data_IF_179975430722
#
_entry.id   IF_179975430722
#
_cell.length_a   1.000
_cell.length_b   1.000
_cell.length_c   1.000
_cell.angle_alpha   90.00
_cell.angle_beta   90.00
_cell.angle_gamma   90.00
#
_symmetry.space_group_name_H-M   'P 1'
#
loop_
_entity.id
_entity.type
_entity.pdbx_description
1 polymer ?
#
# COMPACT_ATOMS: atom_id res chain seq x y z
N UNK A 1 -6.42 -22.30 -5.01
CA UNK A 1 -4.95 -21.91 -5.91
C UNK A 1 -4.19 -20.04 -5.64
N UNK A 2 -3.70 -20.74 -4.34
CA UNK A 2 -2.67 -21.21 -3.45
C UNK A 2 -1.31 -20.82 -3.24
N UNK A 3 -1.27 -19.60 -2.38
CA UNK A 3 -0.24 -18.88 -2.63
C UNK A 3 0.00 -18.47 -1.26
N UNK A 4 1.16 -18.53 -0.50
CA UNK A 4 1.25 -18.92 1.23
C UNK A 4 1.30 -17.78 1.23
N UNK A 5 0.86 -16.98 1.83
CA UNK A 5 0.83 -15.53 2.69
C UNK A 5 1.63 -15.35 3.73
N UNK A 6 1.31 -17.18 4.87
CA UNK A 6 1.59 -17.20 5.90
C UNK A 6 3.21 -17.57 6.00
N UNK A 7 4.14 -17.64 4.58
CA UNK A 7 5.29 -17.65 4.84
C UNK A 7 6.22 -16.42 4.43
N UNK A 8 5.66 -14.98 3.97
CA UNK A 8 6.37 -14.24 3.58
C UNK A 8 6.33 -12.76 4.75
N UNK A 9 7.56 -12.65 4.97
CA UNK A 9 7.89 -11.71 5.40
C UNK A 9 7.90 -9.86 5.24
N UNK A 10 8.40 -9.57 4.29
CA UNK A 10 8.16 -8.41 3.52
C UNK A 10 7.61 -8.70 2.14
N UNK A 11 7.21 -8.00 1.71
CA UNK A 11 6.97 -8.37 0.20
C UNK A 11 7.88 -6.45 -0.61
N UNK A 12 8.65 -6.76 -2.00
CA UNK A 12 9.34 -6.00 -2.14
C UNK A 12 8.79 -5.82 -3.71
N UNK A 13 7.82 -4.27 -4.35
CA UNK A 13 7.61 -4.30 -5.04
C UNK A 13 7.76 -3.59 -5.99
N UNK A 14 7.73 -3.96 -7.47
CA UNK A 14 8.33 -3.70 -8.35
C UNK A 14 8.31 -2.24 -8.89
N UNK A 15 9.50 -2.02 -9.91
CA UNK A 15 9.27 -0.43 -10.66
C UNK A 15 9.89 -0.63 -11.40
N UNK A 16 9.98 0.34 -12.93
CA UNK A 16 8.62 1.39 -12.32
C UNK A 16 7.38 1.01 -12.35
N UNK A 17 6.97 -0.07 -12.89
CA UNK A 17 5.62 -0.70 -12.74
C UNK A 17 4.83 -1.16 -11.20
N UNK A 18 4.83 -0.13 -10.40
CA UNK A 18 4.42 -0.53 -8.59
C UNK A 18 2.96 -1.73 -9.18
N UNK A 19 3.10 -2.17 -7.98
CA UNK A 19 1.89 -2.82 -7.96
C UNK A 19 0.55 -2.25 -7.63
N UNK A 20 -0.30 -2.96 -7.15
CA UNK A 20 -1.84 -1.79 -6.87
C UNK A 20 -2.81 -2.96 -5.88
N UNK A 21 -3.43 -4.32 -7.03
CA UNK A 21 -3.73 -5.26 -6.00
C UNK A 21 -3.40 -6.09 -4.91
N UNK A 22 -2.27 -6.56 -5.71
CA UNK A 22 -1.32 -7.11 -4.93
C UNK A 22 -0.72 -6.39 -3.52
N UNK A 23 -0.07 -5.07 -3.77
CA UNK A 23 -0.11 -4.40 -2.83
C UNK A 23 -1.22 -4.63 -1.48
N UNK A 24 -2.31 -4.04 -1.55
CA UNK A 24 -4.05 -4.33 -1.35
C UNK A 24 -3.68 -5.17 -0.47
N UNK A 25 -3.34 -6.63 -1.04
CA UNK A 25 -3.93 -8.34 -0.41
C UNK A 25 -2.51 -8.17 0.21
N UNK A 26 -1.19 -8.05 0.23
CA UNK A 26 -0.02 -7.91 0.89
C UNK A 26 -0.19 -7.14 1.89
N UNK A 27 -0.65 -6.31 2.19
CA UNK A 27 -1.19 -5.39 3.06
C UNK A 27 -2.39 -5.98 3.89
N UNK A 28 -3.32 -6.50 3.28
CA UNK A 28 -4.33 -7.58 3.84
C UNK A 28 -4.29 -8.20 4.71
N UNK A 29 -2.81 -9.73 3.88
CA UNK A 29 -2.55 -10.53 4.46
C UNK A 29 -1.40 -10.19 5.95
N UNK A 30 -0.94 -9.40 6.34
CA UNK A 30 -0.14 -8.20 7.18
C UNK A 30 1.15 -8.73 6.58
N UNK A 31 1.54 -8.13 5.22
CA UNK A 31 2.99 -8.23 5.07
C UNK A 31 3.14 -6.82 4.67
N UNK A 32 4.14 -6.17 4.84
CA UNK A 32 4.39 -5.19 4.78
C UNK A 32 5.15 -5.03 3.58
N UNK A 33 4.77 -3.82 2.46
CA UNK A 33 5.07 -3.78 1.07
C UNK A 33 6.05 -2.17 1.40
N UNK A 34 7.32 -3.01 0.57
CA UNK A 34 8.00 -1.58 0.34
C UNK A 34 7.82 -1.28 -0.73
N UNK A 35 7.86 -0.22 -0.96
CA UNK A 35 8.01 0.65 -2.38
C UNK A 35 8.86 2.41 -3.14
N UNK A 36 9.24 1.66 -4.51
CA UNK A 36 10.38 2.90 -4.59
C UNK A 36 8.75 3.88 -5.56
N UNK A 37 8.10 5.28 -5.08
CA UNK A 37 7.80 6.03 -5.45
C UNK A 37 8.61 6.70 -7.03
N UNK A 38 7.84 6.79 -8.27
CA UNK A 38 8.28 7.46 -9.18
C UNK A 38 7.17 8.93 -9.50
N UNK A 39 7.66 9.28 -10.68
CA UNK A 39 6.98 10.43 -11.18
C UNK A 39 5.55 10.27 -11.92
N UNK A 40 5.45 9.07 -12.40
CA UNK A 40 3.85 8.55 -13.65
C UNK A 40 3.02 8.09 -12.50
N UNK A 41 1.95 8.27 -13.18
CA UNK A 41 0.86 7.40 -12.40
C UNK A 41 0.97 5.71 -11.62
N UNK A 42 1.97 4.97 -12.38
CA UNK A 42 1.89 3.57 -13.01
C UNK A 42 2.72 3.01 -11.52
N UNK A 43 3.87 4.21 -11.67
CA UNK A 43 5.10 4.35 -10.28
C UNK A 43 4.55 4.59 -9.39
N UNK A 44 2.75 5.06 -9.27
CA UNK A 44 2.46 5.74 -7.76
C UNK A 44 1.52 4.86 -7.17
N UNK A 45 1.02 3.85 -7.47
CA UNK A 45 -0.09 2.86 -7.08
C UNK A 45 0.22 2.58 -5.67
N UNK A 46 1.14 1.73 -5.52
CA UNK A 46 1.56 1.17 -4.24
C UNK A 46 1.82 2.70 -3.54
N UNK A 47 2.29 3.88 -3.45
CA UNK A 47 2.38 4.88 -2.63
C UNK A 47 0.81 5.11 -2.28
N UNK A 48 0.49 5.51 -3.01
CA UNK A 48 -1.22 5.83 -2.77
C UNK A 48 -1.88 4.53 -1.39
N UNK A 49 -2.03 3.56 -1.98
CA UNK A 49 -2.24 2.28 -1.22
C UNK A 49 -1.47 2.70 0.31
N UNK A 50 -0.05 2.45 0.75
CA UNK A 50 0.83 2.69 1.71
C UNK A 50 0.44 4.05 2.58
N UNK A 51 0.35 5.01 1.88
CA UNK A 51 -0.08 6.07 2.86
C UNK A 51 -1.41 6.06 3.27
N UNK A 52 -2.57 5.52 2.49
CA UNK A 52 -3.80 5.42 2.78
C UNK A 52 -3.98 4.21 3.75
N UNK A 53 -3.13 3.27 3.70
CA UNK A 53 -3.26 2.37 4.72
C UNK A 53 -2.20 2.47 6.33
N UNK A 54 -1.85 3.67 6.43
CA UNK A 54 -0.89 4.37 7.35
C UNK A 54 0.56 3.71 7.70
N UNK A 55 1.26 3.28 6.22
CA UNK A 55 2.19 2.66 6.07
C UNK A 55 2.81 3.75 5.17
N UNK A 56 3.14 4.89 5.27
CA UNK A 56 3.92 5.70 4.36
C UNK A 56 5.34 6.24 4.93
N UNK A 57 5.82 5.22 6.11
CA UNK A 57 6.99 5.19 6.14
C UNK A 57 7.83 4.27 5.38
N UNK A 58 7.31 2.86 4.62
CA UNK A 58 7.69 2.43 3.90
C UNK A 58 8.04 2.30 2.00
N UNK A 59 7.54 4.02 1.73
CA UNK A 59 7.73 4.38 0.57
C UNK A 59 8.85 5.62 0.36
N UNK A 60 9.86 4.87 -0.41
CA UNK A 60 11.06 5.53 -0.85
C UNK A 60 11.09 6.47 -2.26
N UNK A 61 12.35 7.01 -2.43
CA UNK A 61 11.86 7.94 -3.47
C UNK A 61 13.38 7.57 -4.82
N UNK A 62 14.47 6.47 -4.09
CA UNK A 62 15.67 6.30 -4.34
C UNK A 62 15.80 4.38 -4.12
N UNK A 63 16.83 4.25 -5.45
CA UNK A 63 17.33 2.72 -5.36
C UNK A 63 18.09 2.40 -4.08
N UNK A 64 18.81 3.21 -3.88
CA UNK A 64 19.92 3.29 -2.17
C UNK A 64 18.92 3.36 -1.40
N UNK A 65 18.09 3.90 -1.18
CA UNK A 65 16.56 3.84 0.26
C UNK A 65 16.12 2.73 0.37
N UNK A 66 15.32 2.37 -0.89
CA UNK A 66 14.94 1.31 -1.27
C UNK A 66 15.19 -0.33 -0.56
N UNK A 67 16.99 -0.40 -1.19
CA UNK A 67 17.52 -1.26 -0.50
C UNK A 67 17.67 -1.02 0.83
N UNK A 68 18.20 0.10 1.10
CA UNK A 68 18.54 0.40 2.99
C UNK A 68 17.16 0.06 4.08
N UNK A 69 16.14 0.50 3.21
CA UNK A 69 14.89 0.14 3.91
C UNK A 69 14.19 -1.15 4.08
N UNK A 70 14.70 -2.22 2.69
CA UNK A 70 14.70 -3.68 2.52
C UNK A 70 15.24 -4.41 4.06
N UNK A 71 16.70 -3.85 3.74
CA UNK A 71 18.15 -4.27 5.01
C UNK A 71 17.15 -3.56 5.94
N UNK A 72 16.82 -2.77 6.66
CA UNK A 72 17.11 -2.02 7.77
C UNK A 72 15.51 -2.81 8.04
N UNK A 73 14.20 -3.16 7.46
CA UNK A 73 13.17 -4.09 7.70
C UNK A 73 12.98 -5.10 8.10
N UNK A 74 14.29 -5.89 7.45
CA UNK A 74 14.69 -7.47 7.62
C UNK A 74 15.55 -7.91 8.47
N UNK A 75 16.21 -6.97 9.56
CA UNK A 75 17.29 -6.35 10.26
C UNK A 75 15.96 -6.17 11.44
N UNK A 76 14.94 -5.99 11.32
CA UNK A 76 13.76 -5.82 12.66
C UNK A 76 13.30 -6.46 13.49
N UNK A 77 13.18 -7.61 13.46
CA UNK A 77 11.96 -8.86 13.90
C UNK A 77 10.51 -8.15 14.70
N UNK A 78 10.70 -7.52 15.91
CA UNK A 78 9.87 -6.51 15.97
C UNK A 78 8.72 -5.55 15.54
N UNK A 79 9.48 -4.69 14.53
CA UNK A 79 8.68 -4.30 13.83
C UNK A 79 8.03 -4.26 12.48
N UNK A 80 8.17 -6.00 12.29
CA UNK A 80 7.66 -7.08 11.49
C UNK A 80 6.68 -7.46 12.15
N UNK A 81 6.89 -7.68 13.39
CA UNK A 81 5.99 -8.22 14.22
C UNK A 81 4.64 -7.63 14.19
N UNK A 82 5.11 -6.11 14.24
CA UNK A 82 3.96 -5.30 14.68
C UNK A 82 3.19 -4.71 13.80
N UNK A 83 4.20 -4.56 12.14
CA UNK A 83 3.57 -4.32 11.02
C UNK A 83 2.36 -5.52 10.91
N UNK A 84 2.51 -7.12 10.79
CA UNK A 84 1.98 -7.93 10.39
C UNK A 84 0.56 -7.89 11.33
N UNK A 85 0.93 -7.59 12.80
CA UNK A 85 -0.49 -7.55 13.46
C UNK A 85 -1.88 -6.30 13.08
N UNK A 86 -0.79 -5.18 12.50
CA UNK A 86 -1.41 -4.37 12.82
C UNK A 86 -2.41 -3.71 11.27
N UNK A 87 -1.56 -4.44 10.53
CA UNK A 87 -1.70 -3.24 9.09
C UNK A 87 -3.26 -3.57 7.91
N UNK A 88 -3.91 -5.14 9.13
CA UNK A 88 -4.96 -5.36 8.19
C UNK A 88 -6.27 -4.87 9.43
N UNK A 89 -5.90 -4.36 10.57
CA UNK A 89 -6.53 -3.38 11.37
C UNK A 89 -6.64 -1.23 10.76
N UNK A 90 -5.55 -1.77 9.96
CA UNK A 90 -5.06 -0.24 9.74
C UNK A 90 -6.16 0.14 8.53
N UNK A 91 -6.19 -0.73 7.68
CA UNK A 91 -6.92 -0.85 6.13
C UNK A 91 -8.10 -0.69 6.54
N UNK A 92 -8.72 -1.79 7.81
CA UNK A 92 -10.24 -1.56 7.82
C UNK A 92 -10.86 -0.21 8.49
N UNK A 93 -9.75 0.47 9.08
CA UNK A 93 -9.99 1.96 9.45
C UNK A 93 -9.50 3.11 9.14
N UNK A 94 -9.27 2.34 7.75
CA UNK A 94 -8.60 4.32 6.67
C UNK A 94 -9.61 4.20 5.37
N UNK A 95 -9.46 4.99 4.67
CA UNK A 95 -10.39 5.06 3.56
C UNK A 95 -10.73 4.36 2.66
N UNK A 96 -9.50 3.39 2.53
CA UNK A 96 -9.41 1.99 1.63
C UNK A 96 -10.56 1.18 2.51
N UNK A 97 -10.67 1.08 3.19
CA UNK A 97 -11.24 0.01 4.38
C UNK A 97 -13.31 0.47 4.24
N UNK A 98 -13.26 2.03 3.84
CA UNK A 98 -14.42 2.18 3.90
C UNK A 98 -15.49 2.81 2.57
N UNK A 99 -15.83 1.67 2.01
CA UNK A 99 -16.95 1.36 0.98
C UNK A 99 -17.87 2.66 0.41
N UNK A 100 -18.44 3.47 1.92
CA UNK A 100 -19.65 3.76 1.77
C UNK A 100 -19.31 5.24 1.41
N UNK A 101 -18.28 5.61 1.91
CA UNK A 101 -17.26 6.73 1.67
C UNK A 101 -16.90 6.83 0.70
N UNK A 102 -15.92 5.92 -0.14
CA UNK A 102 -16.16 5.62 -1.29
C UNK A 102 -17.01 5.96 -2.42
N UNK A 103 -18.02 5.26 -2.49
CA UNK A 103 -19.38 5.39 -2.98
C UNK A 103 -19.86 6.66 -3.05
N UNK A 104 -20.18 7.62 -1.87
CA UNK A 104 -20.52 8.58 -1.95
C UNK A 104 -19.73 9.80 -2.65
N UNK A 105 -18.67 9.63 -2.28
CA UNK A 105 -17.67 10.64 -3.04
C UNK A 105 -17.44 10.89 -4.72
N UNK A 106 -17.58 8.86 -5.01
CA UNK A 106 -17.28 8.85 -6.76
C UNK A 106 -18.63 9.65 -7.56
N UNK A 107 -20.30 9.30 -6.80
CA UNK A 107 -21.01 9.71 -6.75
C UNK A 107 -21.16 11.30 -6.95
N UNK A 108 -20.81 11.74 -5.78
CA UNK A 108 -20.61 13.46 -6.07
C UNK A 108 -20.29 14.06 -6.93
N UNK A 109 -18.93 13.11 -7.16
CA UNK A 109 -17.86 13.90 -8.52
C UNK A 109 -18.67 13.47 -10.23
N UNK A 110 -19.05 12.68 -9.77
CA UNK A 110 -19.97 12.09 -11.08
C UNK A 110 -21.26 13.10 -11.39
N UNK A 111 -21.74 13.33 -10.58
CA UNK A 111 -22.90 14.54 -10.37
C UNK A 111 -22.73 15.99 -10.88
N UNK A 112 -21.34 16.57 -10.28
CA UNK A 112 -20.92 17.33 -10.96
C UNK A 112 -20.20 17.15 -12.34
N UNK A 113 -19.60 16.60 -12.59
CA UNK A 113 -18.77 16.29 -13.97
C UNK A 113 -19.73 16.45 -15.12
N UNK A 114 -21.16 16.02 -14.67
CA UNK A 114 -22.36 15.59 -15.99
C UNK A 114 -23.27 17.14 -16.10
N UNK A 115 -23.24 17.83 -15.01
CA UNK A 115 -23.96 19.21 -14.96
C UNK A 115 -23.68 19.99 -16.26
N UNK A 116 -24.43 20.16 -16.65
CA UNK A 116 -24.14 21.70 -17.63
C UNK A 116 -23.67 22.73 -16.82
N UNK A 117 -22.77 23.36 -17.87
CA UNK A 117 -22.80 24.76 -17.50
C UNK A 117 -23.24 26.19 -17.40
#
# INVERSE_FOLDING_TARGET
MGSHPENIDICLDTFPLTGGTTTCESLWMGVPVISLMGDALFERLSYSVLVNAGAADLVVQTVPEYEAAAVALAADPQRRRDLRQDLRAKIKASPLGDPRAFAHDFYALIATAVRPA
#
